data_IF_833282947482
#
_entry.id   IF_833282947482
#
_cell.length_a   1.000
_cell.length_b   1.000
_cell.length_c   1.000
_cell.angle_alpha   90.00
_cell.angle_beta   90.00
_cell.angle_gamma   90.00
#
_symmetry.space_group_name_H-M   'P 1'
#
loop_
_entity.id
_entity.type
_entity.pdbx_description
1 polymer ?
#
# COMPACT_ATOMS: atom_id res chain seq x y z
N UNK A 1 -18.34 -17.56 -12.47
CA UNK A 1 -18.33 -15.87 -12.57
C UNK A 1 -19.01 -15.28 -11.00
N UNK A 2 -18.11 -15.50 -10.28
CA UNK A 2 -17.92 -15.05 -8.81
C UNK A 2 -18.17 -13.40 -8.60
N UNK A 3 -19.27 -12.89 -8.59
CA UNK A 3 -19.02 -11.45 -8.52
C UNK A 3 -18.72 -10.97 -7.04
N UNK A 4 -17.20 -10.30 -6.30
CA UNK A 4 -16.51 -10.78 -5.04
C UNK A 4 -16.67 -9.09 -4.78
N UNK A 5 -17.45 -8.12 -5.34
CA UNK A 5 -17.73 -6.83 -5.20
C UNK A 5 -18.53 -6.72 -3.99
N UNK A 6 -18.82 -6.07 -3.15
CA UNK A 6 -19.88 -5.50 -1.90
C UNK A 6 -19.58 -4.07 -1.99
N UNK A 7 -20.48 -3.46 -1.62
CA UNK A 7 -20.64 -2.22 -1.01
C UNK A 7 -21.34 -1.84 0.02
N UNK A 8 -20.27 -0.70 1.05
CA UNK A 8 -21.76 -0.18 1.86
C UNK A 8 -21.19 1.42 2.43
N UNK A 9 -22.43 1.99 2.32
CA UNK A 9 -22.43 3.65 2.58
C UNK A 9 -22.52 3.72 4.19
N UNK A 10 -22.00 5.22 4.53
CA UNK A 10 -21.57 5.03 5.81
C UNK A 10 -22.65 6.08 6.27
N UNK A 11 -23.50 5.96 7.49
CA UNK A 11 -24.49 6.16 8.37
C UNK A 11 -24.03 6.47 10.05
N UNK A 12 -22.47 7.09 10.23
CA UNK A 12 -21.67 7.21 11.58
C UNK A 12 -20.73 5.91 11.50
N UNK A 13 -20.64 5.14 10.29
CA UNK A 13 -19.59 4.10 10.45
C UNK A 13 -19.25 3.78 8.98
N UNK A 14 -17.74 3.01 8.82
CA UNK A 14 -17.42 2.63 7.31
C UNK A 14 -18.26 1.72 7.05
N UNK A 15 -19.09 1.69 6.09
CA UNK A 15 -20.08 0.52 5.22
C UNK A 15 -19.40 0.43 3.74
N UNK A 16 -19.82 -1.04 3.78
CA UNK A 16 -19.32 -1.64 2.58
C UNK A 16 -20.35 -1.74 1.40
N UNK A 17 -20.29 -1.22 0.05
CA UNK A 17 -20.93 -1.19 -1.06
C UNK A 17 -20.67 -1.56 -2.27
N UNK A 18 -21.77 -2.33 -3.18
CA UNK A 18 -20.69 -3.33 -4.02
C UNK A 18 -20.99 -1.99 -5.44
N UNK A 19 -19.75 -1.88 -5.76
CA UNK A 19 -19.77 -1.84 -6.96
C UNK A 19 -19.05 -2.55 -8.09
N UNK A 20 -19.20 -2.52 -9.39
CA UNK A 20 -18.18 -2.87 -10.02
C UNK A 20 -17.01 -1.73 -10.18
N UNK A 21 -16.45 -2.04 -9.26
CA UNK A 21 -14.90 -1.31 -9.14
C UNK A 21 -14.09 -1.65 -9.91
N UNK A 22 -13.83 -2.94 -9.83
CA UNK A 22 -13.16 -3.52 -11.41
C UNK A 22 -14.15 -4.77 -11.70
N UNK A 23 -14.39 -4.91 -12.65
CA UNK A 23 -15.19 -5.48 -13.50
C UNK A 23 -14.24 -6.68 -13.82
N UNK A 24 -14.26 -8.13 -13.35
CA UNK A 24 -13.79 -9.85 -14.05
C UNK A 24 -12.76 -9.70 -13.11
N UNK A 25 -12.02 -9.38 -12.50
CA UNK A 25 -10.55 -9.75 -12.18
C UNK A 25 -10.51 -10.62 -11.20
N UNK A 26 -10.21 -12.02 -11.01
CA UNK A 26 -9.76 -12.55 -10.19
C UNK A 26 -8.17 -12.82 -9.57
N UNK A 27 -8.30 -12.10 -9.08
CA UNK A 27 -6.39 -11.54 -8.46
C UNK A 27 -5.95 -12.97 -7.81
N UNK A 28 -6.65 -13.65 -7.45
CA UNK A 28 -5.86 -15.08 -7.20
C UNK A 28 -5.81 -15.79 -6.06
N UNK A 29 -4.95 -14.52 -5.27
CA UNK A 29 -4.56 -14.82 -3.50
C UNK A 29 -4.07 -13.81 -3.26
N UNK A 30 -4.34 -13.31 -2.09
CA UNK A 30 -3.18 -12.82 -0.78
C UNK A 30 -2.56 -10.50 -2.32
N UNK A 31 -3.87 -9.89 -2.15
CA UNK A 31 -3.81 -8.78 -3.04
C UNK A 31 -3.30 -7.41 -2.43
N UNK A 32 -2.33 -6.94 -2.90
CA UNK A 32 -2.22 -5.57 -2.05
C UNK A 32 -2.41 -4.53 -3.00
N UNK A 33 -3.45 -3.63 -2.81
CA UNK A 33 -3.79 -2.14 -4.11
C UNK A 33 -2.75 -1.26 -3.05
N UNK A 34 -2.52 -0.31 -4.32
CA UNK A 34 -2.19 0.78 -4.14
C UNK A 34 -2.89 1.85 -5.35
N UNK A 35 -2.96 2.75 -4.86
CA UNK A 35 -3.24 4.07 -5.62
C UNK A 35 -2.24 4.92 -6.29
N UNK A 36 -2.01 5.93 -7.32
CA UNK A 36 -1.28 6.26 -7.65
C UNK A 36 -1.17 6.97 -8.85
N UNK A 37 -1.41 8.37 -9.03
CA UNK A 37 -0.97 9.17 -10.39
C UNK A 37 0.36 8.89 -11.06
N UNK A 38 0.51 7.90 -11.65
CA UNK A 38 1.84 7.56 -11.88
C UNK A 38 2.18 7.96 -13.48
N UNK A 39 1.47 8.73 -13.73
CA UNK A 39 1.90 9.52 -15.27
C UNK A 39 1.69 11.06 -15.18
N UNK A 40 0.88 11.21 -14.01
CA UNK A 40 0.47 12.73 -13.93
C UNK A 40 -0.46 13.05 -14.69
N UNK A 41 -1.56 12.51 -14.85
CA UNK A 41 -2.50 12.85 -15.43
C UNK A 41 -3.65 13.41 -14.62
N UNK A 42 -3.61 13.73 -13.40
CA UNK A 42 -4.58 13.89 -12.19
C UNK A 42 -5.28 12.86 -11.91
N UNK A 43 -5.56 11.26 -12.22
CA UNK A 43 -6.50 10.86 -11.64
C UNK A 43 -5.47 9.25 -11.15
N UNK A 44 -5.69 9.00 -10.03
CA UNK A 44 -5.15 8.06 -9.82
C UNK A 44 -5.02 6.46 -10.55
N UNK A 45 -3.95 5.40 -11.03
CA UNK A 45 -3.72 4.62 -11.77
C UNK A 45 -3.83 3.52 -9.91
N UNK A 46 -4.50 1.88 -10.67
CA UNK A 46 -4.06 0.89 -9.98
C UNK A 46 -3.09 -0.10 -9.71
N UNK A 47 -1.93 -0.19 -9.09
CA UNK A 47 -1.31 -1.17 -9.27
C UNK A 47 -1.85 -2.41 -8.01
N UNK A 48 -1.72 -3.71 -8.44
CA UNK A 48 -1.81 -4.44 -7.45
C UNK A 48 -1.03 -5.79 -7.49
N UNK A 49 -0.49 -5.68 -5.90
CA UNK A 49 0.79 -6.78 -5.77
C UNK A 49 -0.25 -7.98 -5.87
N UNK A 50 0.26 -9.47 -6.23
CA UNK A 50 -0.25 -10.45 -6.16
C UNK A 50 0.29 -11.45 -5.50
N UNK A 51 -0.01 -13.19 -4.78
CA UNK A 51 0.70 -13.60 -3.76
C UNK A 51 1.57 -14.62 -4.73
N UNK A 52 0.78 -15.07 -6.25
CA UNK A 52 1.52 -16.08 -6.81
C UNK A 52 0.47 -15.96 -8.55
N UNK A 53 1.13 -16.42 -9.57
CA UNK A 53 0.63 -16.86 -10.81
C UNK A 53 0.75 -18.18 -10.68
N UNK A 54 -0.47 -18.54 -11.10
CA UNK A 54 -0.66 -20.30 -11.56
C UNK A 54 0.16 -20.41 -13.04
N UNK A 55 -0.05 -19.53 -13.69
CA UNK A 55 0.71 -19.77 -15.22
C UNK A 55 2.31 -19.63 -15.33
N UNK A 56 2.97 -19.25 -14.17
CA UNK A 56 4.45 -19.16 -14.41
C UNK A 56 4.89 -20.62 -13.37
N UNK A 57 6.03 -20.54 -13.77
CA UNK A 57 7.37 -21.66 -13.71
C UNK A 57 8.55 -21.05 -12.92
N UNK A 58 9.10 -20.81 -12.21
CA UNK A 58 8.69 -20.76 -10.97
C UNK A 58 7.52 -20.23 -10.27
N UNK A 59 6.23 -20.25 -9.51
CA UNK A 59 5.45 -19.80 -9.11
C UNK A 59 5.88 -18.91 -8.86
N UNK A 60 5.41 -17.30 -8.98
CA UNK A 60 6.04 -15.42 -8.44
C UNK A 60 4.88 -14.76 -8.53
N UNK A 61 4.94 -13.59 -7.64
CA UNK A 61 3.77 -12.80 -7.56
C UNK A 61 4.43 -12.25 -8.87
N UNK A 62 2.90 -10.99 -9.12
CA UNK A 62 3.34 -10.59 -10.13
C UNK A 62 2.71 -9.11 -9.51
N UNK A 63 2.89 -7.43 -10.36
CA UNK A 63 2.62 -6.49 -9.77
C UNK A 63 1.97 -6.21 -11.01
N UNK A 64 0.31 -5.62 -10.96
CA UNK A 64 -0.75 -6.14 -12.15
C UNK A 64 -0.97 -4.04 -11.98
N UNK A 65 -0.84 -3.35 -13.90
CA UNK A 65 -0.77 -2.43 -13.55
C UNK A 65 -2.44 -2.13 -14.11
N UNK A 66 -3.27 -0.73 -13.82
CA UNK A 66 -4.47 -0.67 -14.42
C UNK A 66 -4.36 0.81 -14.38
N UNK A 67 -4.95 1.59 -15.44
CA UNK A 67 -4.73 2.79 -15.83
C UNK A 67 -5.93 3.24 -15.51
N UNK A 68 -6.35 4.19 -15.21
CA UNK A 68 -7.22 5.42 -14.76
C UNK A 68 -7.55 6.02 -16.37
N UNK A 69 -8.29 5.78 -16.76
CA UNK A 69 -8.50 6.39 -17.77
C UNK A 69 -10.01 7.38 -18.10
N UNK A 70 -10.36 7.89 -16.21
CA UNK A 70 -11.05 9.00 -16.18
C UNK A 70 -12.64 8.58 -15.51
N UNK A 71 -13.69 8.84 -15.45
CA UNK A 71 -14.89 8.32 -14.97
C UNK A 71 -15.84 7.96 -15.89
N UNK A 72 -16.83 6.54 -15.28
CA UNK A 72 -17.71 6.89 -16.61
C UNK A 72 -19.35 8.02 -15.44
N UNK A 73 -20.13 7.64 -16.29
CA UNK A 73 -21.46 8.59 -16.07
C UNK A 73 -22.25 8.61 -14.58
N UNK A 74 -21.56 7.80 -13.75
CA UNK A 74 -22.10 7.59 -12.16
C UNK A 74 -20.75 8.16 -11.38
N UNK A 75 -19.42 8.58 -11.83
CA UNK A 75 -18.49 9.24 -11.38
C UNK A 75 -17.61 7.94 -10.92
N UNK A 76 -17.64 6.60 -11.49
CA UNK A 76 -16.69 5.62 -11.30
C UNK A 76 -15.93 5.76 -11.77
N UNK A 77 -14.55 5.30 -11.37
CA UNK A 77 -13.35 5.17 -12.30
C UNK A 77 -13.25 3.91 -13.45
N UNK A 78 -12.59 4.60 -14.55
CA UNK A 78 -12.43 3.45 -15.51
C UNK A 78 -11.03 3.18 -15.69
N UNK A 79 -11.05 1.93 -15.43
CA UNK A 79 -9.77 0.70 -15.27
C UNK A 79 -9.63 0.22 -16.97
N UNK A 80 -8.45 0.59 -17.36
CA UNK A 80 -7.82 -0.42 -18.32
C UNK A 80 -6.73 -0.62 -18.04
N UNK A 81 -6.58 -2.26 -17.93
CA UNK A 81 -5.81 -3.28 -17.95
C UNK A 81 -4.30 -2.78 -18.90
N UNK A 82 -3.06 -2.06 -18.24
CA UNK A 82 -1.61 -1.89 -19.04
C UNK A 82 -1.27 -3.49 -19.38
N UNK A 83 -0.45 -3.83 -18.05
CA UNK A 83 0.64 -5.00 -18.00
C UNK A 83 1.08 -5.46 -16.76
N UNK A 84 1.42 -6.94 -16.61
CA UNK A 84 2.08 -7.39 -15.74
C UNK A 84 3.72 -7.38 -15.53
N UNK A 85 4.43 -6.46 -16.46
CA UNK A 85 5.97 -6.99 -16.63
C UNK A 85 6.29 -5.31 -16.44
N UNK A 86 5.89 -4.83 -15.45
CA UNK A 86 6.48 -3.18 -15.35
C UNK A 86 7.77 -3.04 -14.53
N UNK A 87 7.78 -4.63 -13.95
CA UNK A 87 9.00 -4.81 -12.77
C UNK A 87 10.20 -5.66 -13.64
N UNK A 88 11.03 -5.79 -13.75
CA UNK A 88 11.93 -6.98 -14.31
C UNK A 88 12.31 -7.64 -13.38
N UNK A 89 12.53 -9.48 -13.80
CA UNK A 89 13.62 -9.68 -12.94
C UNK A 89 12.38 -10.92 -11.41
N UNK A 90 13.31 -11.28 -10.32
CA UNK A 90 12.43 -12.01 -9.70
C UNK A 90 12.08 -11.24 -8.47
N UNK A 91 10.53 -10.71 -8.31
CA UNK A 91 10.21 -10.13 -7.30
C UNK A 91 9.85 -11.01 -6.13
N UNK A 92 9.61 -12.76 -6.38
CA UNK A 92 9.52 -13.03 -5.07
C UNK A 92 7.97 -13.30 -5.23
N UNK A 93 7.31 -14.00 -3.94
CA UNK A 93 5.99 -14.13 -4.19
C UNK A 93 5.41 -13.03 -2.67
N UNK A 94 3.86 -13.16 -2.74
CA UNK A 94 2.97 -12.24 -1.64
C UNK A 94 3.38 -10.77 -2.27
N UNK A 95 3.76 -10.01 -3.23
CA UNK A 95 3.99 -8.94 -3.65
C UNK A 95 3.02 -7.62 -2.97
N UNK A 96 4.11 -6.80 -1.93
CA UNK A 96 3.15 -5.53 -1.35
C UNK A 96 4.38 -4.18 -2.43
N UNK A 97 3.96 -3.14 -2.51
CA UNK A 97 4.17 -1.95 -3.48
C UNK A 97 3.68 -0.55 -2.79
N UNK A 98 5.02 -0.12 -2.68
CA UNK A 98 4.92 1.44 -1.87
C UNK A 98 5.82 2.16 -3.65
N UNK A 99 4.94 3.22 -3.25
CA UNK A 99 5.97 4.51 -4.07
C UNK A 99 5.96 5.86 -3.35
N UNK A 100 6.96 6.53 -3.79
CA UNK A 100 7.67 7.69 -3.49
C UNK A 100 8.82 8.60 -4.46
N UNK A 101 8.93 9.23 -4.82
CA UNK A 101 9.67 10.45 -5.12
C UNK A 101 10.79 10.58 -4.32
N UNK A 102 11.91 9.49 -4.02
CA UNK A 102 12.84 9.38 -3.01
C UNK A 102 14.05 9.67 -3.32
N UNK A 103 14.11 10.41 -4.37
CA UNK A 103 15.50 11.55 -4.93
C UNK A 103 15.30 12.71 -5.80
N UNK A 104 13.78 13.22 -5.46
CA UNK A 104 13.14 14.68 -5.87
C UNK A 104 13.61 14.88 -7.48
N UNK A 105 13.60 13.86 -8.26
CA UNK A 105 13.71 14.41 -9.41
C UNK A 105 11.84 14.09 -10.34
N UNK A 106 11.03 14.32 -9.71
CA UNK A 106 9.52 14.63 -9.64
C UNK A 106 8.94 13.21 -10.57
N UNK A 107 9.43 12.38 -10.56
CA UNK A 107 8.87 11.07 -10.96
C UNK A 107 8.96 9.79 -9.72
N UNK A 108 7.90 8.99 -9.80
CA UNK A 108 7.60 8.27 -8.59
C UNK A 108 8.50 6.64 -8.77
N UNK A 109 9.05 6.27 -7.85
CA UNK A 109 9.85 5.27 -7.67
C UNK A 109 9.41 3.87 -6.38
N UNK A 110 9.54 2.91 -7.09
CA UNK A 110 9.06 2.03 -6.63
C UNK A 110 9.67 0.67 -5.24
N UNK A 111 8.89 1.05 -4.17
CA UNK A 111 9.18 0.15 -3.25
C UNK A 111 9.33 -1.56 -2.99
N UNK A 112 9.00 -2.77 -3.05
CA UNK A 112 8.84 -4.04 -3.23
C UNK A 112 9.00 -4.88 -2.46
N UNK A 113 7.84 -4.97 -1.05
CA UNK A 113 7.91 -6.41 -0.57
C UNK A 113 7.42 -7.62 -0.79
N UNK A 114 8.45 -8.45 -0.02
CA UNK A 114 7.48 -9.71 -0.74
C UNK A 114 7.91 -10.81 0.40
N UNK A 115 7.58 -12.43 0.68
CA UNK A 115 6.96 -13.16 1.26
C UNK A 115 8.61 -12.97 1.87
N UNK A 116 9.64 -13.03 1.46
CA UNK A 116 10.97 -13.66 2.11
C UNK A 116 11.36 -12.56 3.12
N UNK A 117 10.79 -11.51 3.16
CA UNK A 117 11.06 -10.40 4.29
C UNK A 117 11.94 -9.46 3.61
N UNK A 118 12.43 -9.56 2.15
CA UNK A 118 13.13 -8.48 1.67
C UNK A 118 12.30 -7.43 0.96
N UNK A 119 12.85 -6.00 0.91
CA UNK A 119 12.55 -4.75 0.06
C UNK A 119 13.18 -4.86 -1.35
N UNK A 120 12.76 -4.69 -1.90
CA UNK A 120 13.46 -4.19 -3.91
C UNK A 120 13.15 -3.16 -3.93
N UNK A 121 14.45 -2.22 -4.44
CA UNK A 121 14.21 -0.80 -5.04
C UNK A 121 14.42 -0.71 -6.04
N UNK A 122 13.33 -0.16 -6.59
CA UNK A 122 13.28 -0.19 -8.35
C UNK A 122 13.12 1.18 -8.88
N UNK A 123 14.08 1.92 -9.33
CA UNK A 123 14.57 3.08 -9.45
C UNK A 123 13.53 3.59 -11.33
N UNK A 124 13.03 5.02 -10.84
CA UNK A 124 12.06 4.84 -12.13
C UNK A 124 12.90 5.67 -12.84
N UNK A 125 13.67 5.03 -14.30
CA UNK A 125 14.61 5.90 -14.88
C UNK A 125 14.27 6.28 -16.47
N UNK A 126 12.64 6.54 -16.46
CA UNK A 126 11.43 7.03 -17.19
C UNK A 126 11.75 8.63 -17.37
N UNK A 127 10.38 8.74 -16.47
CA UNK A 127 9.90 10.19 -16.88
C UNK A 127 8.25 10.44 -15.96
N UNK A 128 7.77 11.57 -15.22
CA UNK A 128 6.94 11.33 -14.48
C UNK A 128 5.45 11.18 -15.47
N UNK A 129 5.47 10.90 -16.62
CA UNK A 129 4.47 10.49 -17.26
C UNK A 129 4.68 9.16 -18.18
N UNK A 130 5.66 8.75 -18.27
CA UNK A 130 5.98 7.17 -18.80
C UNK A 130 6.71 6.56 -17.61
N UNK A 131 6.45 5.87 -16.79
CA UNK A 131 7.62 5.18 -15.98
C UNK A 131 8.70 3.95 -16.71
N UNK A 132 9.40 3.70 -16.59
CA UNK A 132 10.24 2.23 -17.12
C UNK A 132 11.17 2.31 -15.68
N UNK A 133 10.67 1.13 -14.40
CA UNK A 133 11.52 0.48 -13.45
C UNK A 133 12.77 0.18 -13.53
N UNK A 134 13.81 0.07 -13.51
CA UNK A 134 15.17 -0.52 -13.29
C UNK A 134 15.44 -1.09 -11.98
N UNK A 135 14.97 -2.22 -11.96
CA UNK A 135 15.93 -2.64 -10.90
C UNK A 135 17.13 -2.65 -10.63
N UNK A 136 17.41 -1.97 -9.11
CA UNK A 136 18.69 -0.89 -8.70
C UNK A 136 19.44 -1.89 -7.47
N UNK A 137 18.94 -2.20 -6.42
CA UNK A 137 19.00 -3.56 -5.32
C UNK A 137 17.71 -4.34 -4.51
N UNK A 138 18.20 -4.86 -3.55
CA UNK A 138 17.85 -5.48 -2.35
C UNK A 138 18.43 -4.44 -1.06
N UNK A 139 17.10 -3.75 -0.78
CA UNK A 139 17.93 -2.78 0.75
C UNK A 139 18.36 -3.43 1.41
N UNK A 140 20.18 -3.70 1.40
CA UNK A 140 20.57 -4.83 2.05
C UNK A 140 20.19 -4.59 4.27
N UNK A 141 20.15 -3.74 4.13
CA UNK A 141 19.22 -3.28 5.96
C UNK A 141 18.34 -3.86 6.19
N UNK A 142 17.29 -4.12 5.31
CA UNK A 142 16.10 -5.05 5.30
C UNK A 142 16.41 -6.95 5.49
N UNK A 143 16.25 -7.57 6.49
CA UNK A 143 16.00 -9.25 6.19
C UNK A 143 15.41 -9.42 7.27
N UNK A 144 13.71 -9.30 7.24
CA UNK A 144 12.96 -9.45 7.37
C UNK A 144 12.55 -10.97 7.95
N UNK A 145 12.25 -12.00 8.93
CA UNK A 145 11.95 -13.26 9.07
C UNK A 145 11.00 -14.02 8.01
N UNK A 146 10.06 -13.21 7.50
CA UNK A 146 9.31 -13.13 5.97
C UNK A 146 8.01 -12.16 6.25
N UNK A 147 7.73 -11.94 4.97
CA UNK A 147 6.90 -11.13 4.26
C UNK A 147 7.05 -9.43 4.88
N UNK A 148 7.46 -8.85 3.97
CA UNK A 148 7.58 -7.17 3.96
C UNK A 148 6.47 -6.49 3.08
N UNK A 149 5.86 -5.67 3.94
CA UNK A 149 5.17 -4.37 3.33
C UNK A 149 6.11 -3.36 3.43
N UNK A 150 6.28 -2.59 2.72
CA UNK A 150 6.92 -0.64 2.84
C UNK A 150 5.71 0.02 2.80
N UNK A 151 6.14 1.09 3.93
CA UNK A 151 5.46 2.39 3.54
C UNK A 151 6.26 3.31 3.81
N UNK A 152 6.36 4.45 2.73
CA UNK A 152 6.83 5.39 2.39
C UNK A 152 6.22 6.38 3.04
N UNK A 153 7.06 7.27 4.13
CA UNK A 153 6.47 8.12 4.80
C UNK A 153 7.41 9.37 5.57
N UNK A 154 7.06 10.69 5.43
CA UNK A 154 8.21 11.51 6.37
C UNK A 154 7.73 11.45 7.73
N UNK A 155 7.96 10.96 8.64
CA UNK A 155 7.97 10.56 9.64
C UNK A 155 8.31 11.48 10.80
N UNK A 156 9.34 12.15 10.46
CA UNK A 156 10.12 12.46 11.54
C UNK A 156 10.23 14.38 11.24
N UNK A 157 9.47 14.63 10.00
CA UNK A 157 9.38 15.84 9.14
C UNK A 157 10.50 16.79 9.22
N UNK A 158 11.81 16.01 8.38
CA UNK A 158 13.19 16.73 7.86
C UNK A 158 12.67 16.82 6.40
N UNK A 159 11.76 16.23 5.68
CA UNK A 159 11.39 16.65 4.58
C UNK A 159 12.30 15.39 3.54
N UNK A 160 13.09 14.25 3.99
CA UNK A 160 12.82 13.31 2.87
C UNK A 160 12.27 11.88 3.54
N UNK A 161 11.81 11.17 2.65
CA UNK A 161 11.16 10.32 3.14
C UNK A 161 11.94 8.77 4.07
N UNK A 162 11.24 8.59 5.23
CA UNK A 162 11.45 7.15 5.84
C UNK A 162 10.79 5.97 5.18
N UNK A 163 11.18 5.18 6.03
CA UNK A 163 10.61 3.95 5.83
C UNK A 163 10.01 2.82 7.02
N UNK A 164 8.97 2.60 7.11
CA UNK A 164 8.00 1.53 7.97
C UNK A 164 8.02 0.43 6.89
N UNK A 165 8.12 -0.58 7.66
CA UNK A 165 7.55 -2.31 6.66
C UNK A 165 7.00 -2.87 7.98
N UNK A 166 5.71 -3.36 7.20
CA UNK A 166 4.85 -4.15 8.23
C UNK A 166 5.55 -5.79 7.75
N UNK A 167 5.74 -7.13 8.61
CA UNK A 167 6.18 -8.00 8.59
C UNK A 167 5.01 -9.19 8.94
N UNK A 168 5.98 -10.35 8.99
CA UNK A 168 4.62 -11.57 9.16
C UNK A 168 4.51 -11.63 10.53
N UNK A 169 5.39 -10.92 11.52
CA UNK A 169 5.03 -11.29 13.05
C UNK A 169 3.82 -10.26 13.22
N UNK A 170 3.04 -9.06 12.42
CA UNK A 170 2.09 -8.04 13.04
C UNK A 170 2.72 -7.01 13.96
N UNK A 171 3.94 -6.55 13.46
CA UNK A 171 4.72 -5.42 13.97
C UNK A 171 5.14 -4.79 12.98
N UNK A 172 5.96 -3.63 13.29
CA UNK A 172 6.66 -2.73 12.12
C UNK A 172 8.12 -2.52 12.69
N UNK A 173 8.60 -2.62 11.86
CA UNK A 173 9.81 -1.99 11.33
C UNK A 173 10.27 -0.55 11.20
N UNK A 174 10.79 -0.13 11.60
CA UNK A 174 11.03 1.41 11.60
C UNK A 174 12.41 1.75 10.77
N UNK A 175 12.65 2.04 9.84
CA UNK A 175 14.03 3.03 9.32
C UNK A 175 13.88 4.36 9.04
N UNK A 176 14.92 5.07 9.93
CA UNK A 176 15.31 6.36 9.44
C UNK A 176 16.04 6.78 8.23
N UNK A 177 15.98 7.39 7.34
CA UNK A 177 16.17 7.87 6.04
C UNK A 177 17.53 9.01 6.78
N UNK A 178 18.72 8.33 6.75
CA UNK A 178 19.92 9.17 7.17
C UNK A 178 21.24 10.40 6.51
N UNK A 179 20.33 9.70 5.04
CA UNK A 179 20.69 10.19 4.02
C UNK A 179 20.36 11.85 3.53
N UNK A 180 19.76 12.02 2.46
CA UNK A 180 19.21 13.59 2.06
C UNK A 180 18.28 13.58 1.04
N UNK A 181 17.09 13.99 0.86
CA UNK A 181 16.14 13.97 -0.47
C UNK A 181 16.60 13.47 -1.82
N UNK A 182 17.61 13.30 -2.06
CA UNK A 182 18.28 13.51 -3.52
C UNK A 182 18.73 11.30 -3.44
N UNK A 183 19.21 10.99 -2.07
CA UNK A 183 19.73 9.39 -1.77
C UNK A 183 19.95 8.88 -0.55
N UNK A 184 18.28 7.89 -0.67
CA UNK A 184 18.69 7.50 0.69
C UNK A 184 19.55 6.44 1.57
N UNK A 185 19.79 6.30 2.58
CA UNK A 185 20.04 5.63 3.43
C UNK A 185 19.50 5.32 4.55
N UNK A 186 18.92 4.35 4.69
CA UNK A 186 17.78 3.38 5.35
C UNK A 186 18.67 3.14 6.63
N UNK A 187 18.76 3.67 7.49
CA UNK A 187 19.62 3.10 9.07
C UNK A 187 18.39 2.22 10.23
N UNK A 188 17.86 1.64 10.40
CA UNK A 188 17.14 0.62 11.77
C UNK A 188 17.19 1.62 13.04
N UNK A 189 16.19 2.11 12.92
CA UNK A 189 15.56 2.78 14.44
C UNK A 189 15.27 2.12 15.19
N UNK A 190 14.25 1.02 15.07
CA UNK A 190 12.99 0.41 15.72
C UNK A 190 12.83 -1.09 15.18
N UNK A 191 12.66 -2.46 15.64
CA UNK A 191 12.25 -3.07 15.00
C UNK A 191 10.76 -3.97 16.06
N UNK A 192 10.39 -2.68 16.26
CA UNK A 192 9.14 -3.07 17.20
C UNK A 192 8.99 -1.19 17.21
N UNK A 193 8.52 -0.80 16.47
CA UNK A 193 7.94 0.75 16.72
C UNK A 193 6.77 0.73 17.18
N UNK A 194 6.84 1.79 18.15
CA UNK A 194 5.80 1.89 18.98
C UNK A 194 4.92 1.05 19.52
N UNK A 195 5.19 -0.13 19.92
CA UNK A 195 4.95 -1.51 20.31
C UNK A 195 3.30 -1.87 19.57
N UNK A 196 3.47 -1.50 18.33
CA UNK A 196 2.32 -1.71 17.28
C UNK A 196 1.96 -2.72 17.17
N UNK A 197 1.11 -3.78 17.52
CA UNK A 197 1.06 -5.09 16.85
C UNK A 197 -0.40 -5.74 16.65
N UNK A 198 -0.17 -5.90 15.40
CA UNK A 198 -1.95 -6.59 15.08
C UNK A 198 -1.78 -7.79 14.98
N UNK A 199 -1.26 -8.74 15.66
CA UNK A 199 -1.18 -10.20 15.58
C UNK A 199 -0.34 -11.01 14.88
N UNK A 200 -0.85 -10.37 13.21
CA UNK A 200 0.47 -11.07 12.38
C UNK A 200 0.00 -10.43 11.00
N UNK A 201 1.31 -10.10 10.14
CA UNK A 201 0.98 -9.57 9.05
C UNK A 201 0.52 -8.77 8.74
N UNK A 202 1.27 -7.39 9.24
CA UNK A 202 1.06 -6.03 9.37
C UNK A 202 1.19 -5.55 7.92
N UNK A 203 0.27 -4.82 7.20
CA UNK A 203 0.03 -3.67 5.71
C UNK A 203 -0.18 -2.55 6.42
N UNK A 204 0.71 -1.61 6.62
CA UNK A 204 0.12 -0.32 6.74
C UNK A 204 -0.04 0.43 5.61
N UNK A 205 -0.32 1.63 5.92
CA UNK A 205 -1.03 2.67 4.98
C UNK A 205 -1.28 4.13 5.75
N UNK A 206 -1.12 5.09 5.58
CA UNK A 206 -1.22 6.55 6.15
C UNK A 206 -2.63 7.31 5.27
N UNK A 207 -2.71 8.34 6.27
CA UNK A 207 -3.80 9.12 5.48
C UNK A 207 -4.49 9.75 7.01
N UNK A 208 -4.22 11.37 6.77
CA UNK A 208 -4.99 12.09 7.68
C UNK A 208 -6.45 12.12 7.84
N UNK A 209 -6.68 11.47 9.25
CA UNK A 209 -8.34 11.13 9.01
C UNK A 209 -9.11 11.86 10.11
N UNK A 210 -8.48 12.61 10.66
CA UNK A 210 -9.24 13.95 11.53
C UNK A 210 -9.10 15.20 11.32
N UNK A 211 -8.51 15.49 10.22
CA UNK A 211 -8.56 17.00 9.75
C UNK A 211 -7.45 17.79 10.27
N UNK A 212 -6.19 17.16 11.29
CA UNK A 212 -5.51 17.66 11.96
C UNK A 212 -3.92 18.13 11.73
N UNK A 213 -3.74 17.77 10.36
CA UNK A 213 -2.52 17.98 9.45
C UNK A 213 -1.60 16.78 9.74
N UNK A 214 -1.69 16.26 10.54
CA UNK A 214 -0.48 14.60 10.65
C UNK A 214 -1.23 13.54 10.18
N UNK A 215 -0.35 12.92 9.92
CA UNK A 215 -0.62 11.21 9.08
C UNK A 215 -0.98 10.45 10.10
N UNK A 216 -1.98 9.63 10.37
CA UNK A 216 -2.79 8.46 11.02
C UNK A 216 -2.09 7.36 10.44
N UNK A 217 -2.14 6.61 11.40
CA UNK A 217 -1.89 5.00 10.23
C UNK A 217 -3.41 3.71 10.60
N UNK A 218 -3.30 3.26 9.15
CA UNK A 218 -4.62 2.35 8.94
C UNK A 218 -3.71 1.11 8.75
N UNK A 219 -3.64 0.14 9.74
CA UNK A 219 -2.96 -1.21 9.52
C UNK A 219 -3.67 -2.67 8.84
N UNK A 220 -3.88 -2.80 8.13
CA UNK A 220 -4.30 -4.53 7.89
C UNK A 220 -3.39 -5.50 8.80
N UNK A 221 -4.19 -6.63 8.57
CA UNK A 221 -3.80 -7.81 9.23
C UNK A 221 -4.01 -9.48 8.67
N UNK A 222 -3.20 -10.20 9.28
CA UNK A 222 -3.74 -11.46 8.93
C UNK A 222 -4.89 -11.62 9.41
N UNK A 223 -5.40 -11.68 10.75
CA UNK A 223 -6.48 -11.79 11.50
C UNK A 223 -8.03 -11.29 10.93
N UNK A 224 -8.25 -10.67 9.87
CA UNK A 224 -9.34 -9.91 9.38
C UNK A 224 -9.84 -8.57 10.20
N UNK A 225 -8.96 -8.27 10.64
CA UNK A 225 -9.00 -6.86 11.18
C UNK A 225 -8.02 -5.61 10.30
N UNK A 226 -8.66 -4.48 10.51
CA UNK A 226 -7.97 -2.88 10.39
C UNK A 226 -7.80 -2.46 11.07
N UNK A 227 -6.43 -2.15 11.72
CA UNK A 227 -6.54 -1.10 13.01
C UNK A 227 -5.78 0.33 12.62
N UNK A 228 -6.77 0.91 13.13
CA UNK A 228 -6.78 2.59 13.40
C UNK A 228 -5.62 3.16 14.34
N UNK A 229 -4.53 3.85 14.02
CA UNK A 229 -3.44 4.18 15.31
C UNK A 229 -3.50 5.89 14.91
N UNK A 230 -3.93 6.76 16.06
CA UNK A 230 -4.53 8.28 15.51
C UNK A 230 -3.04 8.62 16.29
N UNK A 231 -2.37 9.50 14.68
CA UNK A 231 -0.88 10.18 15.47
C UNK A 231 -1.27 11.23 16.21
N UNK A 232 -1.13 11.53 17.89
CA UNK A 232 -0.91 11.73 18.31
C UNK A 232 0.88 12.50 18.62
N UNK A 233 1.18 13.03 17.74
CA UNK A 233 2.67 13.53 18.15
C UNK A 233 2.84 15.01 18.11
N UNK A 234 3.80 15.34 18.76
CA UNK A 234 4.17 16.14 18.82
C UNK A 234 5.19 17.09 18.53
N UNK A 235 5.89 18.68 18.16
CA UNK A 235 7.08 18.95 18.15
C UNK A 235 8.64 17.76 18.78
N UNK A 236 8.24 17.31 19.72
CA UNK A 236 9.07 16.18 20.65
C UNK A 236 9.03 14.81 20.74
N UNK A 237 7.78 14.46 20.45
CA UNK A 237 7.43 13.01 20.74
C UNK A 237 6.63 12.77 19.64
N UNK A 238 7.10 11.70 18.53
CA UNK A 238 6.58 10.68 17.88
C UNK A 238 5.35 9.68 18.64
N UNK A 239 4.39 9.83 18.56
CA UNK A 239 3.59 8.83 19.54
C UNK A 239 2.05 8.45 18.64
N UNK A 240 2.28 7.35 18.09
CA UNK A 240 0.58 6.88 17.31
C UNK A 240 0.04 5.66 18.42
N UNK A 241 -0.95 6.48 18.96
CA UNK A 241 -2.08 5.21 20.20
C UNK A 241 -3.08 4.67 19.21
N UNK A 242 -3.60 3.12 19.56
CA UNK A 242 -4.79 2.93 19.02
C UNK A 242 -5.86 3.52 19.29
N UNK A 243 -6.86 3.90 17.78
CA UNK A 243 -8.35 4.35 18.44
C UNK A 243 -8.77 3.39 17.61
N UNK A 244 -10.06 3.44 18.54
CA UNK A 244 -11.42 2.35 18.06
C UNK A 244 -12.71 3.44 17.54
N UNK A 245 -12.58 4.93 17.44
CA UNK A 245 -13.18 5.45 16.39
C UNK A 245 -13.90 4.66 15.36
N UNK A 246 -13.36 4.20 14.44
CA UNK A 246 -13.72 3.41 13.36
C UNK A 246 -13.90 2.22 13.32
N UNK A 247 -14.97 1.59 13.01
CA UNK A 247 -15.35 0.30 13.28
C UNK A 247 -15.17 -0.50 11.42
N UNK A 248 -14.51 -1.24 11.67
CA UNK A 248 -14.33 -2.00 10.17
C UNK A 248 -15.15 -3.60 9.97
N UNK A 249 -15.73 -3.47 9.05
CA UNK A 249 -16.51 -5.11 8.66
C UNK A 249 -15.23 -6.03 8.43
N UNK A 250 -16.03 -7.02 9.08
CA UNK A 250 -14.69 -8.22 8.68
C UNK A 250 -14.87 -8.70 7.34
N UNK A 251 -13.72 -8.31 6.32
CA UNK A 251 -13.54 -8.66 4.62
C UNK A 251 -12.83 -10.04 4.37
N UNK A 252 -12.11 -10.42 5.61
CA UNK A 252 -11.13 -11.89 5.11
C UNK A 252 -9.59 -11.58 5.69
N UNK A 253 -8.94 -12.39 5.57
CA UNK A 253 -7.89 -12.74 6.13
C UNK A 253 -6.83 -11.35 5.34
N UNK A 254 -5.60 -11.54 5.98
CA UNK A 254 -4.76 -10.78 5.16
C UNK A 254 -4.87 -9.47 4.77
N UNK A 255 -5.69 -8.66 5.43
CA UNK A 255 -6.08 -7.08 4.86
C UNK A 255 -5.33 -6.87 4.70
N UNK A 256 -5.11 -5.80 3.27
CA UNK A 256 -4.40 -4.92 2.77
C UNK A 256 -5.34 -3.20 2.56
N UNK A 257 -5.00 -2.32 3.47
CA UNK A 257 -5.89 -1.44 3.48
C UNK A 257 -5.12 -0.37 2.45
N UNK A 258 -6.03 0.65 1.67
CA UNK A 258 -4.98 1.90 0.75
C UNK A 258 -6.58 2.84 0.65
N UNK A 259 -5.70 3.80 0.73
CA UNK A 259 -6.41 5.25 0.08
C UNK A 259 -6.66 5.49 -0.55
N UNK A 260 -8.07 5.75 -0.81
CA UNK A 260 -8.31 6.20 -2.57
C UNK A 260 -9.46 7.42 -2.67
N UNK A 261 -8.99 8.16 -3.39
CA UNK A 261 -9.51 9.36 -3.41
C UNK A 261 -10.19 9.18 -4.82
N UNK A 262 -11.29 9.69 -4.66
CA UNK A 262 -11.90 10.09 -6.10
C UNK A 262 -12.70 11.75 -6.19
N UNK A 263 -12.71 12.62 -6.67
CA UNK A 263 -12.96 14.17 -6.91
C UNK A 263 -13.94 14.61 -5.70
N UNK A 264 -14.74 13.57 -5.06
CA UNK A 264 -16.32 13.50 -4.67
C UNK A 264 -15.52 13.37 -2.61
N UNK A 265 -15.10 12.27 -2.56
CA UNK A 265 -14.83 11.09 -1.86
C UNK A 265 -13.65 10.48 -1.68
N UNK A 266 -13.40 10.15 -0.02
CA UNK A 266 -12.39 9.39 0.30
C UNK A 266 -13.22 8.19 0.45
N UNK A 267 -12.20 7.14 0.07
CA UNK A 267 -12.26 5.64 0.62
C UNK A 267 -11.25 4.86 0.89
N UNK A 268 -11.95 3.84 1.27
CA UNK A 268 -10.75 2.82 1.88
C UNK A 268 -10.89 1.62 0.87
N UNK A 269 -9.76 1.27 -0.04
CA UNK A 269 -9.59 -0.40 -0.84
C UNK A 269 -9.39 -1.06 0.06
N UNK A 270 -9.62 -2.34 0.07
CA UNK A 270 -8.51 -3.44 1.23
C UNK A 270 -9.12 -4.29 0.13
N UNK A 271 -7.70 -4.77 0.26
CA UNK A 271 -7.15 -6.21 -0.63
C UNK A 271 -7.43 -7.25 0.58
N UNK A 272 -7.91 -8.71 -0.03
CA UNK A 272 -8.14 -10.13 0.84
C UNK A 272 -6.84 -11.11 0.06
N UNK A 273 -7.20 -12.06 1.33
CA UNK A 273 -6.34 -13.39 0.72
C UNK A 273 -7.26 -13.91 -0.34
N UNK A 274 -8.45 -14.30 -0.09
CA UNK A 274 -9.09 -14.53 -1.33
C UNK A 274 -9.05 -13.93 -2.85
N UNK A 275 -8.21 -12.86 -2.93
CA UNK A 275 -8.12 -12.25 -4.21
C UNK A 275 -9.66 -11.15 -4.34
N UNK A 276 -10.03 -10.96 -3.66
CA UNK A 276 -11.31 -9.88 -3.71
C UNK A 276 -10.46 -8.43 -3.01
N UNK A 277 -11.20 -7.67 -3.78
CA UNK A 277 -11.36 -6.47 -3.56
C UNK A 277 -12.29 -5.58 -2.93
N UNK A 278 -12.52 -4.89 -1.60
CA UNK A 278 -13.61 -3.92 -0.92
C UNK A 278 -13.27 -2.89 -0.82
N UNK A 279 -14.14 -1.97 -1.24
CA UNK A 279 -14.34 -0.64 -1.00
C UNK A 279 -15.17 -0.35 -0.02
N UNK A 280 -14.48 0.83 0.83
CA UNK A 280 -15.12 1.51 2.01
C UNK A 280 -15.16 2.84 2.09
N UNK A 281 -16.13 3.85 1.71
CA UNK A 281 -16.33 4.88 2.31
C UNK A 281 -16.68 5.34 3.01
N UNK A 282 -16.70 6.66 3.57
CA UNK A 282 -17.76 7.41 5.02
C UNK A 282 -18.50 8.07 4.17
#
# INVERSE_FOLDING_TARGET
LINNFFFYEKVDDFVLRTSNFIQTLDFLSDINPVFIDIDNDNDNDLFVGTDFDPSSLPWTGKILMFENIGTDQYNQPIWTYINDNLFQGDLGNNLSINFADIDSDQDFDAFIGNYNGMVQFHENIGTQYIPDFLFIENISSIDLSGYSSPLLIDLDNDSDFDLLVGNIDGTLFYYDNIGDQFAFDFSLVSDNFQSIDVGSRSSPTYYDFDGDNDFDLLIGSGNENIHYYKNNSNENVLLFDRSYEFNFPLLGINTSPEIFFNEDYLGIVVGVSTGGMFYLNS
#
